data_IF_805952949133
#
_entry.id   IF_805952949133
#
_cell.length_a   1.000
_cell.length_b   1.000
_cell.length_c   1.000
_cell.angle_alpha   90.00
_cell.angle_beta   90.00
_cell.angle_gamma   90.00
#
_symmetry.space_group_name_H-M   'P 1'
#
loop_
_entity.id
_entity.type
_entity.pdbx_description
1 polymer ?
#
# COMPACT_ATOMS: atom_id res chain seq x y z
N UNK A 1 -65.60 -18.98 -51.73
CA UNK A 1 -64.72 -20.19 -51.57
C UNK A 1 -63.23 -19.36 -51.39
N UNK A 2 -62.77 -19.85 -49.88
CA UNK A 2 -61.79 -18.94 -49.58
C UNK A 2 -60.95 -19.91 -49.39
N UNK A 3 -59.27 -19.15 -50.22
CA UNK A 3 -57.76 -20.07 -49.94
C UNK A 3 -57.20 -18.71 -49.61
N UNK A 4 -56.97 -18.60 -47.99
CA UNK A 4 -55.34 -17.61 -47.44
C UNK A 4 -54.46 -17.94 -47.91
N UNK A 5 -53.49 -16.91 -48.21
CA UNK A 5 -52.02 -17.11 -48.53
C UNK A 5 -51.73 -16.49 -46.96
N UNK A 6 -50.97 -17.26 -46.21
CA UNK A 6 -50.30 -16.95 -44.93
C UNK A 6 -48.87 -16.88 -45.23
N UNK A 7 -48.77 -15.31 -44.90
CA UNK A 7 -47.19 -15.10 -44.98
C UNK A 7 -46.36 -15.12 -43.95
N UNK A 8 -45.04 -15.76 -43.77
CA UNK A 8 -44.50 -16.15 -42.52
C UNK A 8 -44.01 -14.69 -41.97
N UNK A 9 -43.56 -14.36 -40.52
CA UNK A 9 -43.00 -13.29 -40.18
C UNK A 9 -41.98 -13.68 -39.43
N UNK A 10 -41.05 -13.89 -40.01
CA UNK A 10 -39.32 -14.18 -39.00
C UNK A 10 -39.23 -13.17 -38.40
N UNK A 11 -39.21 -13.32 -36.97
CA UNK A 11 -38.73 -12.36 -35.74
C UNK A 11 -37.07 -12.79 -35.63
N UNK A 12 -36.39 -11.55 -35.97
CA UNK A 12 -35.38 -11.79 -35.39
C UNK A 12 -34.56 -11.14 -33.96
N UNK A 13 -34.05 -12.22 -33.02
CA UNK A 13 -34.13 -12.32 -32.29
C UNK A 13 -32.34 -11.55 -31.90
N UNK A 14 -32.50 -10.32 -31.35
CA UNK A 14 -31.24 -9.54 -30.91
C UNK A 14 -30.98 -9.95 -29.88
N UNK A 15 -30.28 -10.97 -29.43
CA UNK A 15 -29.32 -10.98 -27.92
C UNK A 15 -28.52 -9.33 -27.82
N UNK A 16 -28.78 -9.23 -26.64
CA UNK A 16 -27.28 -8.22 -26.12
C UNK A 16 -26.33 -9.14 -25.72
N UNK A 17 -25.46 -9.00 -26.49
CA UNK A 17 -23.83 -9.14 -25.83
C UNK A 17 -23.70 -8.52 -24.57
N UNK A 18 -23.29 -8.96 -23.42
CA UNK A 18 -22.96 -8.10 -22.14
C UNK A 18 -21.60 -8.36 -22.56
N UNK A 19 -20.98 -7.37 -22.14
CA UNK A 19 -19.09 -6.98 -22.23
C UNK A 19 -18.98 -8.44 -21.27
N UNK A 20 -18.48 -9.24 -21.79
CA UNK A 20 -17.15 -9.90 -21.09
C UNK A 20 -15.99 -9.05 -20.54
N UNK A 21 -15.99 -8.53 -19.42
CA UNK A 21 -14.79 -8.40 -19.24
C UNK A 21 -13.76 -9.56 -18.63
N UNK A 22 -13.35 -9.60 -19.78
CA UNK A 22 -12.02 -10.81 -18.92
C UNK A 22 -11.36 -10.40 -17.80
N UNK A 23 -11.43 -10.79 -17.31
CA UNK A 23 -10.70 -10.76 -15.55
C UNK A 23 -9.21 -10.95 -16.04
N UNK A 24 -7.94 -9.93 -16.05
CA UNK A 24 -7.11 -10.11 -15.83
C UNK A 24 -6.23 -11.59 -15.00
N UNK A 25 -5.60 -12.56 -15.62
CA UNK A 25 -5.15 -13.88 -14.72
C UNK A 25 -4.22 -13.23 -13.35
N UNK A 26 -4.38 -13.70 -12.37
CA UNK A 26 -3.47 -12.89 -11.42
C UNK A 26 -1.97 -13.15 -11.09
N UNK A 27 -1.37 -12.04 -11.17
CA UNK A 27 0.27 -12.12 -11.04
C UNK A 27 0.49 -13.60 -10.73
N UNK A 28 1.63 -14.23 -11.49
CA UNK A 28 2.33 -15.26 -11.44
C UNK A 28 2.94 -15.29 -10.19
N UNK A 29 2.86 -16.59 -9.55
CA UNK A 29 3.45 -16.70 -8.19
C UNK A 29 4.56 -16.22 -8.31
N UNK A 30 5.33 -16.65 -8.77
CA UNK A 30 7.12 -16.50 -9.29
C UNK A 30 7.49 -15.23 -9.46
N UNK A 31 6.72 -14.05 -9.45
CA UNK A 31 6.96 -12.68 -9.43
C UNK A 31 6.50 -12.33 -8.02
N UNK A 32 5.45 -13.23 -6.98
CA UNK A 32 4.91 -12.59 -5.64
C UNK A 32 6.54 -13.09 -4.31
N UNK A 33 6.27 -12.10 -3.95
CA UNK A 33 7.97 -12.10 -2.54
C UNK A 33 7.25 -12.34 -1.53
N UNK A 34 6.06 -11.69 -0.86
CA UNK A 34 4.97 -11.95 -0.22
C UNK A 34 4.78 -13.44 0.15
N UNK A 35 5.23 -14.23 0.87
CA UNK A 35 4.91 -15.76 0.47
C UNK A 35 3.30 -15.84 0.83
N UNK A 36 2.69 -15.56 1.55
CA UNK A 36 1.49 -15.53 2.27
C UNK A 36 0.50 -14.71 1.32
N UNK A 37 0.56 -14.16 0.60
CA UNK A 37 -0.39 -13.46 -0.40
C UNK A 37 -1.59 -14.63 -1.12
N UNK A 38 -2.24 -14.30 -1.11
CA UNK A 38 -2.89 -15.20 -1.88
C UNK A 38 -3.56 -15.17 -3.40
N UNK A 39 -3.62 -13.83 -3.54
CA UNK A 39 -3.56 -13.37 -4.95
C UNK A 39 -3.79 -11.85 -5.23
N UNK A 40 -2.39 -11.89 -6.56
CA UNK A 40 -2.29 -10.06 -6.62
C UNK A 40 -2.84 -10.40 -7.91
N UNK A 41 -3.34 -8.89 -8.03
CA UNK A 41 -4.03 -8.81 -9.37
C UNK A 41 -4.09 -7.41 -10.10
N UNK A 42 -2.91 -7.17 -10.88
CA UNK A 42 -2.32 -6.11 -11.19
C UNK A 42 -3.44 -5.31 -12.24
N UNK A 43 -4.14 -5.84 -12.44
CA UNK A 43 -5.52 -5.07 -13.60
C UNK A 43 -6.35 -4.55 -12.56
N UNK A 44 -6.85 -5.21 -11.74
CA UNK A 44 -7.64 -4.64 -10.99
C UNK A 44 -6.98 -4.11 -9.57
N UNK A 45 -5.54 -4.09 -9.55
CA UNK A 45 -4.62 -2.75 -8.87
C UNK A 45 -4.93 -3.19 -7.17
N UNK A 46 -5.38 -4.94 -7.02
CA UNK A 46 -5.38 -4.93 -5.51
C UNK A 46 -4.55 -6.71 -5.36
N UNK A 47 -4.38 -7.09 -3.65
CA UNK A 47 -4.04 -7.59 -3.23
C UNK A 47 -4.81 -8.44 -2.15
N UNK A 48 -5.12 -9.89 -2.05
CA UNK A 48 -5.62 -10.74 -1.26
C UNK A 48 -5.19 -11.42 -0.01
N UNK A 49 -4.96 -10.94 1.54
CA UNK A 49 -4.02 -11.76 2.07
C UNK A 49 -5.01 -11.77 2.94
N UNK A 50 -4.02 -13.31 3.87
CA UNK A 50 -5.19 -13.86 4.91
C UNK A 50 -5.17 -12.94 6.35
N UNK A 51 -6.05 -13.13 6.63
CA UNK A 51 -7.14 -12.15 7.50
C UNK A 51 -7.14 -13.07 9.00
N UNK A 52 -6.49 -12.49 9.90
CA UNK A 52 -6.37 -12.84 11.48
C UNK A 52 -7.17 -12.23 12.34
N UNK A 53 -8.10 -12.87 13.49
CA UNK A 53 -8.63 -12.17 14.08
C UNK A 53 -7.82 -11.85 15.25
N UNK A 54 -7.68 -10.70 16.57
CA UNK A 54 -7.08 -10.48 17.31
C UNK A 54 -8.32 -9.78 18.24
N UNK A 55 -7.43 -8.97 18.84
CA UNK A 55 -8.53 -8.20 19.97
C UNK A 55 -8.13 -6.74 20.57
N UNK A 56 -8.51 -5.74 21.32
CA UNK A 56 -7.98 -5.04 21.86
C UNK A 56 -8.54 -4.57 23.11
N UNK A 57 -8.27 -4.73 24.20
CA UNK A 57 -9.14 -4.77 25.15
C UNK A 57 -10.19 -5.36 25.31
N UNK A 58 -10.62 -6.88 25.17
CA UNK A 58 -11.28 -7.73 24.61
C UNK A 58 -12.28 -7.21 23.74
N UNK A 59 -11.87 -6.10 23.14
CA UNK A 59 -12.71 -5.90 21.82
C UNK A 59 -12.05 -6.42 20.67
N UNK A 60 -13.32 -6.95 19.37
CA UNK A 60 -12.81 -7.56 18.46
C UNK A 60 -11.71 -7.00 17.23
N UNK A 61 -10.48 -7.19 16.72
CA UNK A 61 -9.87 -6.84 15.65
C UNK A 61 -9.38 -7.72 14.80
N UNK A 62 -9.47 -6.80 13.46
CA UNK A 62 -8.63 -8.09 11.92
C UNK A 62 -7.50 -7.10 12.11
N UNK A 63 -6.53 -8.15 12.08
CA UNK A 63 -5.16 -7.78 11.38
C UNK A 63 -4.85 -8.91 10.34
N UNK A 64 -3.51 -7.79 9.62
CA UNK A 64 -3.01 -9.00 8.47
C UNK A 64 -1.50 -9.06 9.14
N UNK A 65 -0.68 -10.20 8.35
CA UNK A 65 0.83 -10.47 8.61
C UNK A 65 1.65 -9.95 7.27
N UNK A 66 2.57 -9.32 7.37
CA UNK A 66 3.21 -9.29 6.02
C UNK A 66 4.91 -9.65 6.38
N UNK A 67 5.51 -9.26 7.80
CA UNK A 67 6.72 -9.18 7.97
C UNK A 67 7.25 -9.59 9.28
N UNK A 68 8.44 -10.16 9.49
CA UNK A 68 8.60 -10.76 10.90
C UNK A 68 9.97 -10.37 10.88
N UNK A 69 10.93 -10.15 12.11
CA UNK A 69 12.55 -9.88 12.61
C UNK A 69 12.97 -11.23 12.46
N UNK A 70 12.16 -12.36 12.71
CA UNK A 70 12.89 -13.88 13.13
C UNK A 70 13.27 -14.48 11.70
N UNK A 71 13.97 -14.83 11.03
CA UNK A 71 13.79 -15.65 9.69
C UNK A 71 12.93 -16.92 9.72
N UNK A 72 13.01 -17.65 11.43
CA UNK A 72 12.96 -19.40 11.16
C UNK A 72 11.39 -19.38 11.48
N UNK A 73 10.60 -17.72 11.94
CA UNK A 73 9.48 -17.38 11.93
C UNK A 73 8.94 -17.09 10.85
N UNK A 74 9.50 -16.44 9.94
CA UNK A 74 8.94 -15.69 8.54
C UNK A 74 8.93 -16.76 8.01
N UNK A 75 9.91 -18.06 7.64
CA UNK A 75 9.63 -19.62 6.94
C UNK A 75 8.62 -20.11 7.24
N UNK A 76 8.26 -20.11 8.67
CA UNK A 76 7.12 -21.51 9.31
C UNK A 76 5.75 -20.57 8.57
N UNK A 77 5.83 -19.37 9.20
CA UNK A 77 4.25 -18.45 8.88
C UNK A 77 3.81 -18.22 7.56
N UNK A 78 4.92 -18.03 6.65
CA UNK A 78 5.02 -17.69 4.81
C UNK A 78 5.36 -15.92 4.93
N UNK A 79 6.09 -15.57 6.31
CA UNK A 79 6.15 -13.93 5.57
C UNK A 79 7.20 -13.28 5.27
N UNK A 80 7.46 -12.31 5.14
CA UNK A 80 8.83 -12.14 4.38
C UNK A 80 9.73 -12.12 5.74
N UNK A 81 10.97 -12.02 5.63
CA UNK A 81 11.96 -11.61 6.93
C UNK A 81 12.26 -10.59 6.55
N UNK A 82 12.18 -9.61 7.85
CA UNK A 82 12.64 -8.18 7.75
C UNK A 82 13.85 -8.09 9.12
N UNK A 83 15.11 -8.07 9.19
CA UNK A 83 15.56 -8.63 10.20
C UNK A 83 15.52 -7.02 10.89
N UNK A 84 15.62 -5.99 10.30
CA UNK A 84 15.58 -3.92 10.90
C UNK A 84 14.59 -4.31 11.95
N UNK A 85 13.46 -5.24 11.59
CA UNK A 85 12.95 -5.19 12.39
C UNK A 85 13.03 -4.65 14.34
N UNK A 86 14.00 -6.10 14.10
CA UNK A 86 14.41 -6.12 15.40
C UNK A 86 14.95 -4.81 15.92
N UNK A 87 15.39 -3.68 15.40
CA UNK A 87 15.44 -2.60 15.81
C UNK A 87 14.15 -1.66 16.33
N UNK A 88 13.16 -1.97 15.85
CA UNK A 88 11.96 -1.26 16.26
C UNK A 88 11.57 -1.48 17.67
N UNK A 89 11.97 -1.83 18.59
CA UNK A 89 11.59 -2.08 20.02
C UNK A 89 10.75 -1.08 20.73
N UNK A 90 11.51 0.15 20.55
CA UNK A 90 11.14 1.42 21.06
C UNK A 90 9.73 2.15 20.09
N UNK A 91 8.92 1.45 19.08
CA UNK A 91 7.74 1.97 19.01
C UNK A 91 6.93 0.89 18.90
N UNK A 92 7.78 -0.32 18.69
CA UNK A 92 6.90 -1.76 18.95
C UNK A 92 5.40 -1.69 19.95
N UNK A 93 4.41 -2.38 19.78
CA UNK A 93 3.12 -2.58 20.82
C UNK A 93 3.76 -3.84 21.30
N UNK A 94 3.46 -3.66 22.63
CA UNK A 94 3.49 -5.39 22.69
C UNK A 94 2.26 -6.25 22.70
N UNK A 95 1.96 -7.54 22.10
CA UNK A 95 0.92 -8.46 21.92
C UNK A 95 1.30 -9.63 22.79
N UNK A 96 -0.04 -9.96 23.73
CA UNK A 96 0.03 -11.34 23.81
C UNK A 96 -0.55 -12.79 23.34
N UNK A 97 -0.87 -13.57 23.76
CA UNK A 97 -1.55 -14.97 23.16
C UNK A 97 -0.55 -15.29 22.02
N UNK A 98 -1.74 -15.90 20.98
CA UNK A 98 -0.80 -16.57 19.83
C UNK A 98 -0.90 -15.97 18.30
N UNK A 99 0.63 -15.97 17.88
CA UNK A 99 0.41 -14.97 16.35
C UNK A 99 -0.70 -15.19 15.62
N UNK A 100 -1.33 -16.23 15.92
CA UNK A 100 -2.81 -15.97 15.19
C UNK A 100 -4.17 -15.66 15.71
N UNK A 101 -4.02 -15.08 17.07
CA UNK A 101 -4.93 -14.36 18.05
C UNK A 101 -4.19 -13.57 18.87
N UNK A 102 -3.53 -12.59 18.65
CA UNK A 102 -2.89 -11.39 19.05
C UNK A 102 -3.65 -10.39 20.10
N UNK A 103 -3.60 -10.01 21.50
CA UNK A 103 -4.30 -9.94 21.97
C UNK A 103 -3.34 -8.47 22.41
N UNK A 104 -3.31 -7.37 21.85
CA UNK A 104 -3.04 -5.69 21.53
C UNK A 104 -2.72 -5.35 22.29
N UNK A 105 -2.21 -3.86 22.76
CA UNK A 105 -1.96 -2.69 23.68
C UNK A 105 -2.79 -1.59 23.10
N UNK A 106 -2.57 -1.63 21.93
CA UNK A 106 -3.04 -0.07 21.39
C UNK A 106 -3.92 -0.29 20.07
N UNK A 107 -5.08 0.08 19.62
CA UNK A 107 -6.06 -0.03 18.71
C UNK A 107 -6.14 1.17 17.52
N UNK A 108 -6.73 1.06 16.79
CA UNK A 108 -7.23 2.01 15.58
C UNK A 108 -8.61 2.41 15.94
N UNK A 109 -8.69 3.89 15.34
CA UNK A 109 -10.04 4.27 15.68
C UNK A 109 -10.05 4.91 14.02
N UNK A 110 -11.07 3.82 13.37
CA UNK A 110 -11.35 4.16 11.75
C UNK A 110 -12.61 5.00 11.19
N UNK A 111 -13.16 6.12 12.27
CA UNK A 111 -14.42 6.80 12.39
C UNK A 111 -14.05 8.07 11.72
N UNK A 112 -12.39 8.60 11.87
CA UNK A 112 -12.30 9.85 10.79
C UNK A 112 -12.35 9.33 9.04
N UNK A 113 -13.12 10.44 8.72
CA UNK A 113 -12.95 10.33 7.68
C UNK A 113 -11.95 10.90 6.39
N UNK A 114 -11.48 10.19 5.70
CA UNK A 114 -10.09 10.57 4.72
C UNK A 114 -10.58 12.09 4.21
N UNK A 115 -9.57 12.72 3.78
CA UNK A 115 -10.16 14.12 2.93
C UNK A 115 -8.24 13.75 2.23
N UNK A 116 -8.45 13.88 0.99
CA UNK A 116 -7.37 14.17 0.28
C UNK A 116 -7.43 15.46 -1.37
N UNK A 117 -7.45 16.71 -1.47
CA UNK A 117 -8.02 17.24 -1.92
C UNK A 117 -6.78 17.64 -2.84
N UNK A 118 -6.76 17.84 -4.50
CA UNK A 118 -5.61 18.37 -5.05
C UNK A 118 -6.02 19.69 -5.59
N UNK A 119 -5.37 20.26 -6.28
CA UNK A 119 -5.37 21.27 -6.81
C UNK A 119 -5.27 21.02 -8.55
N UNK A 120 -5.54 21.98 -9.49
CA UNK A 120 -5.75 22.05 -10.95
C UNK A 120 -4.62 21.56 -11.35
N UNK A 121 -3.36 21.65 -11.12
CA UNK A 121 -1.66 21.26 -11.04
C UNK A 121 -1.14 19.77 -10.56
N UNK A 122 -3.03 19.16 -9.75
CA UNK A 122 -2.20 17.37 -8.81
C UNK A 122 -2.01 18.25 -7.49
N UNK A 123 -0.65 19.57 -7.52
CA UNK A 123 -0.09 19.58 -6.08
C UNK A 123 -1.49 18.90 -4.80
N UNK A 124 -1.04 18.49 -3.82
CA UNK A 124 -2.02 18.60 -2.67
C UNK A 124 -2.44 19.86 -1.74
N UNK A 125 -4.16 19.99 -1.43
CA UNK A 125 -4.29 20.84 -0.95
C UNK A 125 -5.01 20.79 0.52
N UNK A 126 -5.29 19.43 0.69
CA UNK A 126 -5.61 19.25 2.17
C UNK A 126 -5.28 17.70 2.07
N UNK A 127 -4.91 17.03 3.36
CA UNK A 127 -4.77 16.28 3.27
C UNK A 127 -5.02 15.74 5.04
N UNK A 128 -5.77 14.48 5.20
CA UNK A 128 -6.30 14.26 6.37
C UNK A 128 -6.36 12.95 6.07
N UNK A 129 -6.30 11.79 7.01
CA UNK A 129 -6.14 10.02 7.13
C UNK A 129 -7.35 10.21 7.58
N UNK A 130 -7.78 8.70 6.97
CA UNK A 130 -9.36 7.91 7.43
C UNK A 130 -9.39 7.55 8.88
N UNK A 131 -8.20 6.73 9.24
CA UNK A 131 -7.64 6.17 10.27
C UNK A 131 -6.62 6.91 11.50
N UNK A 132 -6.88 6.84 12.69
CA UNK A 132 -6.09 6.92 13.83
C UNK A 132 -5.80 6.01 14.80
N UNK A 133 -4.39 5.28 15.04
CA UNK A 133 -3.88 5.18 16.00
C UNK A 133 -3.75 5.36 17.44
N UNK A 134 -4.49 4.93 18.71
CA UNK A 134 -3.92 5.23 19.93
C UNK A 134 -2.32 5.56 20.00
N UNK A 135 -2.37 5.92 21.18
CA UNK A 135 -1.36 6.50 21.75
C UNK A 135 0.04 4.78 22.02
N UNK A 136 -0.69 3.76 22.41
CA UNK A 136 -0.66 2.57 22.37
C UNK A 136 -0.20 1.85 21.18
N UNK A 137 -0.75 2.11 20.27
CA UNK A 137 -1.13 1.38 18.88
C UNK A 137 0.46 1.19 17.94
N UNK A 138 0.78 0.50 17.58
CA UNK A 138 1.85 0.43 16.32
C UNK A 138 1.45 -0.69 15.21
N UNK A 139 1.39 -0.95 14.09
CA UNK A 139 1.64 -2.01 13.79
C UNK A 139 3.21 -3.06 13.62
N UNK A 140 3.93 -2.76 14.19
CA UNK A 140 5.18 -3.53 14.62
C UNK A 140 4.61 -4.18 16.07
N UNK A 141 4.78 -5.36 16.24
CA UNK A 141 4.14 -6.13 17.77
C UNK A 141 5.32 -7.09 18.05
N UNK A 142 6.08 -6.53 19.06
CA UNK A 142 6.65 -7.97 20.06
C UNK A 142 5.75 -8.87 20.84
N UNK A 143 5.86 -9.79 19.96
CA UNK A 143 5.08 -11.00 20.11
C UNK A 143 5.77 -11.44 21.65
N UNK A 144 4.75 -11.88 22.67
CA UNK A 144 4.77 -12.66 23.92
C UNK A 144 5.63 -13.66 23.86
N UNK A 145 4.58 -14.65 22.93
CA UNK A 145 5.12 -15.82 22.41
C UNK A 145 6.66 -16.57 22.01
N UNK A 146 7.00 -15.63 20.81
CA UNK A 146 8.36 -15.89 20.47
C UNK A 146 9.36 -15.21 20.35
N UNK A 147 9.01 -13.69 20.99
CA UNK A 147 9.96 -12.89 21.27
C UNK A 147 10.28 -11.86 19.77
N UNK A 148 9.71 -12.53 18.93
CA UNK A 148 9.65 -12.01 17.15
C UNK A 148 8.92 -10.33 17.26
N UNK A 149 9.34 -9.28 16.84
CA UNK A 149 8.89 -8.55 16.23
C UNK A 149 7.99 -8.51 14.86
N UNK A 150 6.88 -8.57 14.82
CA UNK A 150 6.04 -9.06 13.39
C UNK A 150 5.31 -7.31 12.87
N UNK A 151 5.79 -7.06 11.55
CA UNK A 151 4.43 -6.54 10.74
C UNK A 151 3.11 -7.10 10.83
N UNK A 152 1.96 -6.72 11.71
CA UNK A 152 1.02 -7.07 11.81
C UNK A 152 -0.02 -5.62 12.12
N UNK A 153 -0.35 -4.79 10.97
CA UNK A 153 -1.25 -4.00 10.69
C UNK A 153 -2.50 -4.47 11.17
N UNK A 154 -3.56 -3.68 12.01
CA UNK A 154 -4.97 -3.74 12.25
C UNK A 154 -5.23 -2.88 10.80
N UNK A 155 -6.48 -3.80 10.40
CA UNK A 155 -6.90 -2.83 9.18
C UNK A 155 -8.58 -3.68 9.07
N UNK A 156 -9.17 -3.59 10.40
CA UNK A 156 -10.66 -3.79 10.48
C UNK A 156 -10.76 -3.80 11.94
N UNK A 157 -11.80 -3.18 12.74
CA UNK A 157 -12.69 -3.17 14.22
C UNK A 157 -13.98 -3.72 13.98
N UNK A 158 -14.13 -4.72 15.52
CA UNK A 158 -15.26 -4.56 15.76
C UNK A 158 -15.94 -5.83 14.58
N UNK A 159 -17.40 -6.26 14.62
CA UNK A 159 -17.94 -7.72 14.18
C UNK A 159 -18.17 -7.56 12.29
N UNK A 160 -17.88 -8.53 12.10
CA UNK A 160 -18.68 -8.13 10.33
C UNK A 160 -20.00 -8.54 10.41
N UNK A 161 -20.43 -7.90 9.51
CA UNK A 161 -19.85 -7.29 8.21
C UNK A 161 -19.73 -6.42 7.66
N UNK A 162 -17.97 -5.61 7.40
CA UNK A 162 -17.18 -4.77 7.79
C UNK A 162 -17.99 -3.59 6.47
N UNK A 163 -17.63 -2.34 6.62
CA UNK A 163 -18.06 -1.13 6.02
C UNK A 163 -16.60 -1.08 5.07
N UNK A 164 -16.71 -1.73 4.02
CA UNK A 164 -15.89 -0.83 2.77
C UNK A 164 -15.78 -0.04 2.02
N UNK A 165 -17.05 0.55 2.17
CA UNK A 165 -17.57 1.44 1.16
C UNK A 165 -17.51 2.92 1.60
N UNK A 166 -17.52 2.81 3.15
CA UNK A 166 -17.63 4.33 4.02
C UNK A 166 -16.35 4.43 4.51
N UNK A 167 -15.23 3.53 4.92
CA UNK A 167 -14.39 2.44 5.76
C UNK A 167 -14.63 3.26 7.17
N UNK A 168 -15.94 3.18 7.99
CA UNK A 168 -15.47 3.58 9.46
C UNK A 168 -15.32 2.46 10.11
N UNK A 169 -15.03 1.24 10.10
CA UNK A 169 -14.63 0.48 10.81
C UNK A 169 -13.44 -0.57 9.89
N UNK A 170 -13.03 -0.09 8.74
CA UNK A 170 -11.99 -0.57 7.92
C UNK A 170 -10.80 0.46 7.70
N UNK A 171 -9.51 -0.21 7.50
CA UNK A 171 -8.74 0.79 6.64
C UNK A 171 -9.46 1.27 5.10
N UNK A 172 -8.53 2.50 5.18
CA UNK A 172 -9.19 3.25 3.59
C UNK A 172 -8.61 2.62 2.58
N UNK A 173 -7.88 1.39 2.38
CA UNK A 173 -6.90 0.61 1.31
C UNK A 173 -7.94 -0.41 1.18
N UNK A 174 -8.71 -1.16 2.43
CA UNK A 174 -9.69 -2.06 2.27
C UNK A 174 -11.10 -2.08 1.33
N UNK A 175 -10.47 -3.01 0.38
CA UNK A 175 -12.16 -3.10 -0.55
C UNK A 175 -12.44 -4.11 -0.18
N UNK A 176 -12.22 -4.82 0.20
CA UNK A 176 -13.12 -6.46 0.70
C UNK A 176 -12.54 -7.22 1.51
N UNK A 177 -13.44 -7.50 2.41
CA UNK A 177 -13.09 -8.65 3.91
C UNK A 177 -14.22 -9.82 3.32
N UNK A 178 -13.78 -10.97 4.01
CA UNK A 178 -14.44 -12.66 3.44
C UNK A 178 -14.15 -13.33 4.96
N UNK A 179 -14.97 -13.16 5.89
CA UNK A 179 -14.39 -13.94 7.33
C UNK A 179 -15.58 -15.05 7.35
N UNK A 180 -16.31 -15.86 6.49
CA UNK A 180 -17.46 -16.54 6.18
C UNK A 180 -17.14 -17.95 6.89
N UNK A 181 -15.42 -18.09 6.49
CA UNK A 181 -14.63 -19.33 7.27
C UNK A 181 -13.30 -18.27 7.79
N UNK A 182 -13.73 -18.52 9.13
CA UNK A 182 -12.74 -18.20 10.10
C UNK A 182 -11.53 -18.99 9.95
N UNK A 183 -10.91 -19.82 9.81
CA UNK A 183 -10.10 -20.05 9.38
C UNK A 183 -9.05 -19.86 7.99
N UNK A 184 -9.74 -19.47 7.39
CA UNK A 184 -9.29 -19.48 5.78
C UNK A 184 -9.90 -17.77 5.54
N UNK A 185 -10.02 -16.63 6.36
CA UNK A 185 -10.65 -15.18 6.42
C UNK A 185 -9.20 -14.66 5.58
N UNK A 186 -9.47 -13.71 4.65
CA UNK A 186 -8.76 -12.73 4.07
C UNK A 186 -9.68 -11.67 3.96
N UNK A 187 -8.85 -10.88 3.38
CA UNK A 187 -9.13 -9.56 3.08
C UNK A 187 -8.27 -9.04 1.50
N UNK A 188 -8.82 -8.23 0.71
CA UNK A 188 -8.48 -7.77 -0.25
C UNK A 188 -8.24 -5.74 0.01
N UNK A 189 -6.87 -5.68 -0.54
CA UNK A 189 -6.37 -4.47 -0.32
C UNK A 189 -6.01 -3.50 -1.18
N UNK A 190 -6.36 -2.43 -1.77
CA UNK A 190 -5.53 -1.69 -2.99
C UNK A 190 -4.44 -1.99 -2.91
N UNK A 191 -3.36 -1.95 -4.08
CA UNK A 191 -1.82 -2.25 -4.04
C UNK A 191 -1.48 -0.16 -4.43
N UNK A 192 -0.41 -0.07 -3.91
CA UNK A 192 0.45 0.73 -4.47
C UNK A 192 1.37 0.33 -5.55
N UNK A 193 2.08 1.31 -6.24
CA UNK A 193 3.19 0.65 -7.58
C UNK A 193 4.23 1.82 -7.53
N UNK A 194 5.29 0.90 -7.89
CA UNK A 194 6.73 1.92 -7.61
C UNK A 194 7.49 1.06 -8.23
N UNK A 195 8.95 1.14 -7.90
CA UNK A 195 10.45 0.99 -8.60
C UNK A 195 11.28 0.57 -7.18
N UNK A 196 12.06 -0.60 -7.77
CA UNK A 196 13.53 -0.64 -6.70
C UNK A 196 14.13 -1.35 -8.31
N UNK A 197 15.34 -0.31 -7.84
CA UNK A 197 16.70 -0.65 -8.47
C UNK A 197 16.36 -0.80 -9.85
N UNK A 198 15.32 0.34 -11.07
CA UNK A 198 15.02 0.00 -12.29
C UNK A 198 13.57 -1.01 -12.84
N UNK A 199 13.30 -1.91 -11.60
CA UNK A 199 12.32 -2.76 -11.98
C UNK A 199 10.41 -2.41 -11.24
N UNK A 200 9.77 -2.54 -11.81
CA UNK A 200 8.33 -1.91 -11.43
C UNK A 200 7.93 -3.13 -10.39
N UNK A 201 7.43 -2.56 -9.24
CA UNK A 201 7.14 -3.08 -8.08
C UNK A 201 5.54 -3.05 -7.21
N UNK A 202 4.63 -3.76 -7.33
CA UNK A 202 3.78 -3.55 -6.02
C UNK A 202 3.78 -3.73 -4.43
N UNK A 203 3.65 -3.59 -3.81
CA UNK A 203 3.47 -3.45 -2.31
C UNK A 203 2.34 -2.79 -1.59
N UNK A 204 2.23 -2.92 -0.52
CA UNK A 204 0.95 -1.86 -0.03
C UNK A 204 1.50 -0.94 1.38
N UNK A 205 1.09 0.17 1.60
CA UNK A 205 1.02 1.11 2.61
C UNK A 205 -0.03 0.60 3.91
N UNK A 206 0.08 0.84 4.91
CA UNK A 206 -0.76 0.27 5.83
C UNK A 206 -0.78 1.32 7.48
N UNK A 207 0.26 1.82 7.59
CA UNK A 207 0.83 3.28 8.38
C UNK A 207 1.37 4.43 8.08
N UNK A 208 1.39 5.43 8.84
CA UNK A 208 2.46 6.66 8.78
C UNK A 208 2.68 7.20 10.10
N UNK A 209 3.70 7.91 9.79
CA UNK A 209 4.02 8.79 11.43
C UNK A 209 3.97 10.16 11.50
N UNK A 210 3.12 10.42 9.95
CA UNK A 210 2.53 12.20 9.74
C UNK A 210 1.23 12.04 9.22
N UNK A 211 0.42 12.54 9.31
CA UNK A 211 -1.33 12.81 8.72
C UNK A 211 -1.15 12.30 7.31
N UNK A 212 -0.05 13.66 6.34
CA UNK A 212 -0.63 13.82 5.47
C UNK A 212 0.22 12.91 4.57
N UNK A 213 1.12 11.96 4.98
CA UNK A 213 1.60 10.59 4.16
C UNK A 213 0.17 10.13 4.30
N UNK A 214 -0.37 9.56 5.65
CA UNK A 214 -1.45 8.79 6.23
C UNK A 214 -2.49 9.20 4.93
N UNK A 215 -2.78 10.30 4.75
CA UNK A 215 -4.00 10.41 4.03
C UNK A 215 -3.59 10.00 2.13
N UNK A 216 -2.38 10.50 1.83
CA UNK A 216 -1.79 10.23 0.50
C UNK A 216 -1.66 8.59 0.06
N UNK A 217 -1.59 8.01 1.26
CA UNK A 217 -0.74 6.65 0.78
C UNK A 217 -2.37 5.64 1.96
N UNK A 218 -3.41 6.40 2.12
CA UNK A 218 -4.64 5.58 2.38
C UNK A 218 -4.13 4.52 3.67
N UNK A 219 -3.29 4.78 4.73
CA UNK A 219 -2.71 4.26 5.92
C UNK A 219 -3.24 4.92 7.09
N UNK A 220 -2.89 4.24 7.75
CA UNK A 220 -3.23 4.26 9.26
C UNK A 220 -2.24 6.04 10.33
N UNK A 221 -2.80 7.21 10.82
CA UNK A 221 -1.88 7.71 11.22
C UNK A 221 -1.16 6.89 12.92
N UNK A 222 -0.12 6.83 12.86
CA UNK A 222 0.57 6.55 13.82
C UNK A 222 1.71 7.29 14.08
N UNK A 223 1.94 8.47 15.08
CA UNK A 223 2.52 9.09 15.58
C UNK A 223 3.81 8.35 15.73
N UNK A 224 3.44 7.05 17.12
CA UNK A 224 4.70 6.11 17.01
C UNK A 224 5.52 6.15 16.35
N UNK A 225 5.44 5.59 15.54
CA UNK A 225 5.97 5.03 14.11
C UNK A 225 7.30 5.58 13.90
N UNK A 226 7.36 7.25 14.02
CA UNK A 226 8.79 8.06 14.48
C UNK A 226 9.62 7.26 15.40
N UNK A 227 9.14 6.67 16.43
CA UNK A 227 9.92 5.92 17.08
C UNK A 227 10.84 4.92 16.88
N UNK A 228 10.71 4.16 15.29
CA UNK A 228 11.32 3.26 15.07
C UNK A 228 12.26 3.20 13.65
N UNK A 229 12.73 4.69 13.90
CA UNK A 229 14.15 5.28 12.71
C UNK A 229 15.17 4.00 12.55
N UNK A 230 15.71 3.75 13.66
CA UNK A 230 16.64 2.59 13.49
C UNK A 230 16.25 1.14 12.58
N UNK A 231 15.12 1.16 12.18
CA UNK A 231 14.69 -0.04 11.72
C UNK A 231 14.50 0.29 10.47
N UNK A 232 14.24 1.87 9.94
CA UNK A 232 13.93 2.32 8.46
C UNK A 232 14.94 2.13 7.57
N UNK A 233 14.46 2.25 6.07
CA UNK A 233 15.10 2.16 4.80
C UNK A 233 14.84 3.20 4.00
N UNK A 234 15.39 3.85 2.98
CA UNK A 234 15.17 4.83 2.26
C UNK A 234 14.28 4.93 1.48
N UNK A 235 13.26 5.62 1.44
CA UNK A 235 12.20 5.31 -0.11
C UNK A 235 12.24 6.92 -0.73
N UNK A 236 12.59 6.94 -1.90
CA UNK A 236 12.94 8.84 -2.55
C UNK A 236 11.21 8.96 -3.08
N UNK A 237 10.95 9.96 -2.86
CA UNK A 237 9.25 10.24 -3.01
C UNK A 237 9.55 11.83 -4.27
N UNK A 238 8.71 11.18 -5.53
CA UNK A 238 9.00 13.00 -5.77
C UNK A 238 7.15 13.40 -5.79
N UNK A 239 7.64 14.99 -5.82
CA UNK A 239 6.08 15.58 -5.55
C UNK A 239 5.64 16.21 -7.10
N UNK A 240 6.57 16.99 -7.33
CA UNK A 240 5.95 17.51 -8.88
C UNK A 240 6.49 17.05 -10.04
N UNK A 241 6.44 15.58 -10.38
CA UNK A 241 7.09 14.89 -11.20
C UNK A 241 6.35 15.08 -12.48
N UNK A 242 6.95 14.43 -13.37
CA UNK A 242 6.11 14.70 -15.02
C UNK A 242 4.75 14.32 -14.45
N UNK A 243 3.71 15.07 -15.29
CA UNK A 243 2.40 15.32 -15.37
C UNK A 243 2.26 14.62 -16.72
N UNK A 244 2.37 14.27 -17.57
CA UNK A 244 2.39 13.72 -19.02
C UNK A 244 3.33 12.26 -19.51
N UNK A 245 3.27 11.39 -20.16
CA UNK A 245 3.82 10.59 -20.59
C UNK A 245 4.30 9.64 -19.35
N UNK A 246 5.80 9.44 -19.33
CA UNK A 246 6.27 8.83 -18.11
C UNK A 246 6.41 9.79 -17.06
N UNK A 247 5.03 9.57 -16.43
CA UNK A 247 4.31 10.44 -15.28
C UNK A 247 4.71 10.08 -14.02
N UNK A 248 5.57 10.59 -13.38
CA UNK A 248 5.61 10.14 -11.64
C UNK A 248 5.15 11.33 -10.25
N UNK A 249 4.67 10.69 -9.49
CA UNK A 249 4.96 11.63 -8.55
C UNK A 249 3.82 12.05 -7.56
N UNK A 250 3.34 12.84 -7.20
CA UNK A 250 2.51 12.87 -6.25
C UNK A 250 1.17 13.43 -6.79
N UNK A 251 1.59 14.47 -7.72
CA UNK A 251 0.69 15.42 -8.66
C UNK A 251 0.44 14.57 -9.39
N UNK A 252 1.07 13.83 -10.25
CA UNK A 252 0.75 12.77 -11.35
C UNK A 252 -0.49 12.07 -10.63
N UNK A 253 0.20 11.44 -9.71
CA UNK A 253 -0.85 10.84 -9.25
C UNK A 253 -2.42 11.69 -8.46
N UNK A 254 -2.26 12.58 -8.42
CA UNK A 254 -3.24 13.73 -8.25
C UNK A 254 -3.84 14.11 -8.84
N UNK A 255 -3.50 14.20 -10.25
CA UNK A 255 -4.22 14.55 -11.66
C UNK A 255 -4.79 13.33 -12.38
N UNK A 256 -4.24 12.32 -12.12
CA UNK A 256 -4.35 11.30 -13.76
C UNK A 256 -4.70 10.25 -12.28
N UNK A 257 -5.02 10.13 -11.26
CA UNK A 257 -5.13 8.55 -10.76
C UNK A 257 -5.80 8.56 -9.25
N UNK A 258 -6.68 9.33 -9.77
CA UNK A 258 -7.87 9.28 -8.45
C UNK A 258 -7.62 9.76 -6.88
N UNK A 259 -6.73 10.35 -7.04
CA UNK A 259 -5.62 9.65 -5.74
C UNK A 259 -6.68 10.74 -4.25
N UNK A 260 -7.92 11.58 -4.60
CA UNK A 260 -9.02 11.57 -3.86
C UNK A 260 -10.04 10.71 -3.48
N UNK A 261 -9.99 9.79 -4.23
CA UNK A 261 -11.21 9.11 -4.00
C UNK A 261 -11.15 8.18 -3.09
N UNK A 262 -12.14 7.65 -2.64
CA UNK A 262 -12.02 6.67 -1.65
C UNK A 262 -12.11 5.27 -2.43
N UNK A 263 -11.53 4.27 -1.65
CA UNK A 263 -10.92 2.99 -2.20
C UNK A 263 -12.26 2.15 -2.28
N UNK A 264 -12.98 1.47 -3.81
CA UNK A 264 -13.86 0.28 -3.68
C UNK A 264 -13.15 -0.64 -4.64
N UNK A 265 -13.70 -2.09 -4.33
CA UNK A 265 -13.47 -2.79 -5.14
C UNK A 265 -13.42 -2.58 -6.60
N UNK A 266 -14.89 -1.34 -7.11
CA UNK A 266 -15.07 -0.97 -8.05
C UNK A 266 -14.08 -0.14 -8.73
N UNK A 267 -13.71 0.76 -7.85
CA UNK A 267 -12.08 1.63 -8.84
C UNK A 267 -11.06 1.64 -8.13
N UNK A 268 -10.47 0.47 -7.78
CA UNK A 268 -9.44 0.34 -7.37
C UNK A 268 -8.61 0.55 -8.38
N UNK A 269 -8.66 -0.58 -9.48
CA UNK A 269 -7.96 -0.07 -11.08
C UNK A 269 -7.42 1.23 -11.28
N UNK A 270 -8.40 2.22 -10.91
CA UNK A 270 -7.79 3.44 -10.98
C UNK A 270 -7.11 4.46 -9.85
N UNK A 271 -7.27 3.97 -9.15
CA UNK A 271 -6.40 4.17 -7.91
C UNK A 271 -5.30 4.27 -8.19
N UNK A 272 -4.30 5.98 -8.89
CA UNK A 272 -3.32 6.08 -9.48
C UNK A 272 -2.10 5.74 -7.72
N UNK A 273 -0.69 5.61 -8.08
CA UNK A 273 0.37 5.44 -7.24
C UNK A 273 0.89 6.44 -7.54
N UNK A 274 2.01 7.26 -6.72
CA UNK A 274 2.76 8.34 -7.04
C UNK A 274 4.51 7.60 -7.32
N UNK A 275 4.36 6.28 -7.70
CA UNK A 275 5.50 5.60 -8.42
C UNK A 275 6.69 6.07 -7.76
N UNK A 276 6.91 5.95 -6.29
CA UNK A 276 7.80 5.87 -5.18
C UNK A 276 9.00 4.88 -5.18
N UNK A 277 10.54 4.76 -5.16
CA UNK A 277 11.77 4.07 -5.35
C UNK A 277 11.94 3.85 -3.92
N UNK A 278 11.81 2.32 -3.73
CA UNK A 278 12.58 1.42 -2.52
C UNK A 278 14.05 1.49 -3.09
N UNK A 279 14.68 1.50 -2.00
CA UNK A 279 16.73 1.20 -1.96
C UNK A 279 16.52 -0.37 -1.77
N UNK A 280 15.60 -1.13 -1.34
CA UNK A 280 16.17 -2.48 -0.57
C UNK A 280 14.76 -3.05 -0.93
N UNK A 281 14.59 -4.16 -0.91
CA UNK A 281 13.67 -5.39 -1.72
C UNK A 281 14.32 -6.79 -1.12
N UNK A 282 13.17 -7.08 -0.59
CA UNK A 282 13.28 -8.78 -0.36
C UNK A 282 13.68 -10.00 -0.94
N UNK A 283 14.84 -9.90 -1.92
CA UNK A 283 15.03 -10.52 -3.14
C UNK A 283 16.26 -11.19 -3.25
N UNK A 284 16.80 -11.86 -3.82
CA UNK A 284 18.19 -12.22 -4.24
C UNK A 284 18.73 -10.82 -5.01
N UNK A 285 20.24 -10.07 -4.94
CA UNK A 285 20.39 -9.05 -5.43
C UNK A 285 20.01 -7.64 -5.10
N UNK A 286 18.96 -7.27 -4.31
CA UNK A 286 18.31 -6.44 -3.50
C UNK A 286 18.24 -6.06 -2.38
N UNK A 287 19.58 -6.21 -2.01
CA UNK A 287 20.03 -5.98 -0.45
C UNK A 287 19.14 -6.46 0.38
N UNK A 288 18.43 -8.06 0.24
CA UNK A 288 17.59 -8.24 1.56
C UNK A 288 17.95 -8.65 2.86
N UNK A 289 19.49 -8.64 3.10
CA UNK A 289 19.68 -8.51 4.55
C UNK A 289 19.69 -7.23 5.36
N UNK A 290 19.45 -6.25 4.12
CA UNK A 290 18.89 -4.96 4.97
C UNK A 290 17.45 -4.42 5.14
N UNK A 291 16.87 -5.44 4.77
CA UNK A 291 15.04 -5.18 4.24
C UNK A 291 14.63 -4.70 5.72
N UNK A 292 13.07 -4.05 5.15
CA UNK A 292 12.23 -3.12 6.37
C UNK A 292 11.00 -2.99 5.88
N UNK A 293 9.82 -3.42 6.04
CA UNK A 293 8.67 -2.65 5.72
C UNK A 293 8.85 -1.28 5.98
N UNK A 294 9.46 -0.32 6.68
CA UNK A 294 9.30 0.40 7.13
C UNK A 294 9.90 1.37 6.63
N UNK A 295 9.85 2.56 5.84
CA UNK A 295 10.48 3.40 5.19
C UNK A 295 10.60 4.61 5.80
N UNK A 296 11.40 5.37 5.20
CA UNK A 296 11.67 6.32 5.76
C UNK A 296 12.01 7.59 4.67
N UNK A 297 11.05 8.91 4.20
CA UNK A 297 10.66 9.50 3.44
C UNK A 297 11.80 10.86 2.94
N UNK A 298 12.48 10.28 1.76
CA UNK A 298 13.30 11.23 1.13
C UNK A 298 12.60 12.06 -0.08
N UNK A 299 12.16 12.93 0.26
CA UNK A 299 11.01 13.87 -0.77
C UNK A 299 11.99 14.34 -1.12
N UNK A 300 11.31 14.81 -2.81
CA UNK A 300 12.11 15.49 -3.56
C UNK A 300 11.15 16.19 -4.64
N UNK A 301 11.72 17.06 -4.97
CA UNK A 301 11.16 17.99 -6.42
C UNK A 301 11.90 17.89 -7.62
N UNK A 302 11.63 18.09 -8.65
CA UNK A 302 12.28 18.99 -9.89
C UNK A 302 12.38 20.39 -9.57
N UNK A 303 13.11 20.95 -9.86
CA UNK A 303 13.80 22.40 -9.86
C UNK A 303 13.04 23.44 -11.04
N UNK A 304 12.81 24.49 -11.18
CA UNK A 304 11.95 25.36 -11.97
C UNK A 304 12.49 25.29 -13.13
N UNK A 305 14.00 25.00 -12.90
CA UNK A 305 14.99 25.32 -14.37
C UNK A 305 15.21 23.85 -14.68
N UNK A 306 14.65 22.63 -14.19
CA UNK A 306 14.79 20.91 -14.70
C UNK A 306 13.45 21.57 -15.42
N UNK A 307 12.92 21.58 -14.58
CA UNK A 307 11.20 21.45 -15.57
C UNK A 307 10.79 22.22 -17.09
N UNK A 308 11.23 23.69 -16.65
CA UNK A 308 11.11 24.53 -18.15
C UNK A 308 12.45 23.96 -18.84
N UNK A 309 13.73 23.57 -18.58
CA UNK A 309 14.29 23.22 -19.03
C UNK A 309 14.28 21.97 -19.99
N UNK A 310 13.06 21.40 -19.57
CA UNK A 310 13.07 19.94 -20.25
C UNK A 310 13.54 18.76 -19.52
N UNK A 311 14.04 18.66 -18.23
CA UNK A 311 14.97 17.53 -18.00
C UNK A 311 14.63 16.85 -16.90
N UNK A 312 13.18 16.76 -16.61
CA UNK A 312 12.32 16.00 -15.58
C UNK A 312 11.63 14.97 -16.72
N UNK A 313 12.33 13.49 -15.86
CA UNK A 313 11.88 12.48 -16.35
C UNK A 313 11.55 11.54 -15.71
N UNK A 314 11.12 10.24 -15.48
CA UNK A 314 10.72 9.39 -14.34
C UNK A 314 12.05 8.55 -14.05
N UNK A 315 12.09 8.96 -12.74
CA UNK A 315 13.19 8.20 -11.62
C UNK A 315 12.94 6.83 -11.42
N UNK A 316 13.35 6.03 -11.58
CA UNK A 316 13.14 4.60 -11.42
C UNK A 316 14.66 3.76 -10.01
N UNK A 317 15.13 4.66 -9.93
CA UNK A 317 16.35 3.74 -8.73
C UNK A 317 16.60 4.91 -7.78
N UNK A 318 17.04 4.98 -6.76
CA UNK A 318 18.13 5.60 -6.01
C UNK A 318 19.37 6.53 -6.39
N UNK A 319 19.30 5.52 -7.32
CA UNK A 319 20.80 5.95 -8.32
C UNK A 319 20.13 7.29 -8.92
N UNK A 320 19.17 6.82 -9.77
CA UNK A 320 18.69 7.82 -10.37
C UNK A 320 18.27 9.26 -9.69
N UNK A 321 17.67 9.21 -8.72
CA UNK A 321 17.54 10.37 -7.65
C UNK A 321 19.19 10.86 -7.09
N UNK A 322 19.70 9.93 -6.81
CA UNK A 322 21.30 10.68 -6.24
C UNK A 322 21.83 11.26 -7.89
N UNK A 323 22.03 10.97 -8.83
CA UNK A 323 22.37 11.50 -10.07
C UNK A 323 21.28 13.11 -10.48
N UNK A 324 20.28 12.46 -10.33
CA UNK A 324 19.34 14.16 -10.79
C UNK A 324 19.97 15.38 -9.32
N UNK A 325 19.76 14.93 -8.04
CA UNK A 325 20.50 15.72 -7.35
C UNK A 325 21.81 15.86 -7.25
N UNK A 326 23.02 15.61 -7.68
CA UNK A 326 24.06 15.49 -7.89
C UNK A 326 24.34 16.90 -8.87
N UNK A 327 23.45 16.51 -9.79
CA UNK A 327 23.25 17.68 -11.02
C UNK A 327 22.44 18.97 -10.77
N UNK A 328 22.25 19.06 -9.86
CA UNK A 328 21.18 20.24 -9.39
C UNK A 328 19.71 20.23 -9.86
N UNK A 329 18.94 19.06 -10.25
CA UNK A 329 18.12 19.39 -10.88
C UNK A 329 16.75 19.14 -10.18
N UNK A 330 17.06 18.25 -8.79
CA UNK A 330 15.94 17.79 -7.56
C UNK A 330 16.88 18.50 -6.67
N UNK A 331 15.82 19.24 -5.68
CA UNK A 331 16.12 19.09 -4.11
C UNK A 331 14.76 18.70 -3.29
N UNK A 332 14.72 19.00 -1.85
CA UNK A 332 14.15 18.84 -0.92
C UNK A 332 13.04 20.41 -1.07
N UNK A 333 11.60 19.42 -0.65
CA UNK A 333 10.85 20.53 -0.75
C UNK A 333 10.74 21.98 -0.79
N UNK A 334 11.75 22.06 0.67
CA UNK A 334 11.66 23.00 1.37
C UNK A 334 13.09 23.79 0.48
N UNK A 335 13.58 23.70 -0.27
CA UNK A 335 14.68 24.11 -1.45
C UNK A 335 15.84 23.15 -0.89
N UNK A 336 16.12 22.99 0.57
CA UNK A 336 17.30 22.15 0.64
C UNK A 336 17.57 20.80 -0.30
N UNK A 337 19.09 20.35 -0.11
CA UNK A 337 19.36 19.54 -0.76
C UNK A 337 18.74 18.09 -0.47
N UNK A 338 18.40 17.58 -1.30
CA UNK A 338 17.55 16.28 -1.76
C UNK A 338 18.41 15.03 -0.19
N UNK A 339 17.23 14.97 0.70
CA UNK A 339 17.89 13.85 1.44
C UNK A 339 16.09 13.36 2.44
N UNK A 340 16.78 12.43 3.12
CA UNK A 340 15.83 12.20 4.61
C UNK A 340 14.71 13.29 5.31
N UNK A 341 13.47 12.85 5.27
CA UNK A 341 12.85 14.04 6.17
C UNK A 341 12.27 12.59 7.64
N UNK A 342 12.10 13.40 8.84
CA UNK A 342 11.94 12.90 10.08
C UNK A 342 10.50 12.05 9.35
N UNK A 343 9.68 11.36 8.62
CA UNK A 343 8.63 10.94 7.91
C UNK A 343 8.51 9.64 7.66
N UNK A 344 7.93 8.56 8.39
CA UNK A 344 8.56 7.42 8.00
C UNK A 344 6.93 6.65 7.67
N UNK A 345 7.09 5.56 6.95
CA UNK A 345 5.52 4.86 6.38
C UNK A 345 5.84 3.87 5.90
N UNK A 346 4.78 2.54 7.34
CA UNK A 346 4.90 1.25 6.87
C UNK A 346 4.69 0.35 5.17
N UNK A 347 5.48 0.28 4.55
CA UNK A 347 4.96 -0.28 3.22
C UNK A 347 5.58 -1.84 2.61
N UNK A 348 5.23 -3.03 3.22
CA UNK A 348 5.16 -4.34 3.28
C UNK A 348 4.91 -4.31 1.96
N UNK A 349 6.07 -5.26 0.96
CA UNK A 349 6.32 -5.03 -0.36
C UNK A 349 5.52 -6.97 -0.77
N UNK A 350 4.74 -6.81 -1.80
CA UNK A 350 4.18 -7.78 -2.26
C UNK A 350 4.69 -8.20 -3.34
N UNK A 351 5.48 -7.69 -4.64
CA UNK A 351 6.09 -8.47 -5.47
C UNK A 351 6.59 -7.85 -6.56
N UNK A 352 6.90 -8.26 -7.63
CA UNK A 352 7.61 -7.77 -8.57
C UNK A 352 6.22 -7.61 -9.77
N UNK A 353 6.15 -6.64 -10.78
CA UNK A 353 5.38 -6.23 -12.03
C UNK A 353 5.64 -6.92 -12.91
N UNK A 354 6.56 -6.91 -13.36
CA UNK A 354 7.82 -7.58 -14.88
C UNK A 354 8.06 -8.93 -14.19
N UNK A 355 8.52 -9.81 -14.96
CA UNK A 355 9.66 -11.01 -14.52
C UNK A 355 10.41 -10.24 -13.62
N UNK A 356 11.17 -11.00 -12.71
CA UNK A 356 11.79 -11.63 -11.74
C UNK A 356 12.69 -11.27 -12.93
N UNK A 357 14.21 -10.28 -12.36
CA UNK A 357 15.41 -10.31 -13.34
C UNK A 357 16.57 -11.52 -12.52
#
# INVERSE_FOLDING_TARGET
MKILVRAALAAALILPLAPTFASAAPLDRAKVVLPSAISVDLAANTVTLPLYRGSVHGNPVWYIKTDVSNAAVAKREGLLYAPLLASSASAAQHATGASNAFAFAGGVDFTPQRVLTTAADGSVTAAKPGSVGDDAYSPFVHAAANGAIYNAPIVASGAHPSDVATHNDTLDRVVAIDTRDTAHASVTLVLARGFTNGQPIAYISTDASADGPAAIERSTYVPRLAKAAAAAIAIDVLFNGRTDGESQGIAAAGLHGSLGAEATVQNAAEIGSPLNVQATFPAPNFAASGYSPLWHVAPAVWTAAALSGGKAHRLRSSADFAAAASANLITAPDGKPFGPAPIFVNCPVVGFEAARP
#
